data_IF_519543086205
#
_entry.id   IF_519543086205
#
_cell.length_a   1.000
_cell.length_b   1.000
_cell.length_c   1.000
_cell.angle_alpha   90.00
_cell.angle_beta   90.00
_cell.angle_gamma   90.00
#
_symmetry.space_group_name_H-M   'P 1'
#
loop_
_entity.id
_entity.type
_entity.pdbx_description
1 polymer ?
#
# COMPACT_ATOMS: atom_id res chain seq x y z
N UNK A 1 -20.23 -11.16 -0.30
CA UNK A 1 -19.85 -11.83 1.53
C UNK A 1 -19.36 -9.93 2.16
N UNK A 2 -18.95 -10.32 3.50
CA UNK A 2 -18.59 -8.78 3.92
C UNK A 2 -16.74 -9.92 4.73
N UNK A 3 -16.27 -8.50 5.21
CA UNK A 3 -14.75 -9.38 5.26
C UNK A 3 -14.53 -8.61 6.40
N UNK A 4 -13.52 -8.12 7.39
CA UNK A 4 -13.18 -7.38 8.03
C UNK A 4 -11.75 -7.20 7.79
N UNK A 5 -11.32 -5.75 7.41
CA UNK A 5 -9.54 -5.78 7.04
C UNK A 5 -9.57 -4.66 8.33
N UNK A 6 -8.07 -4.77 9.00
CA UNK A 6 -7.35 -5.56 8.06
C UNK A 6 -6.76 -6.80 8.67
N UNK A 7 -7.91 -7.90 8.78
CA UNK A 7 -7.51 -8.91 8.42
C UNK A 7 -7.47 -10.07 7.44
N UNK A 8 -5.96 -11.37 7.29
CA UNK A 8 -6.17 -12.22 6.26
C UNK A 8 -7.50 -12.81 5.60
N UNK A 9 -7.99 -13.18 5.01
CA UNK A 9 -8.56 -13.82 4.36
C UNK A 9 -9.42 -15.37 5.27
N UNK A 10 -8.21 -15.89 5.72
CA UNK A 10 -7.98 -17.28 6.15
C UNK A 10 -8.62 -17.03 7.81
N UNK A 11 -8.00 -15.83 8.31
CA UNK A 11 -8.18 -15.49 9.33
C UNK A 11 -9.96 -15.59 10.45
N UNK A 12 -10.02 -15.88 11.16
CA UNK A 12 -11.23 -16.08 11.95
C UNK A 12 -11.71 -14.81 12.55
N UNK A 13 -10.72 -13.80 12.75
CA UNK A 13 -11.09 -11.93 13.16
C UNK A 13 -11.61 -11.56 11.76
N UNK A 14 -11.12 -11.91 10.40
CA UNK A 14 -11.97 -11.65 9.26
C UNK A 14 -13.60 -11.96 9.16
N UNK A 15 -13.85 -12.54 9.89
CA UNK A 15 -15.04 -13.20 9.43
C UNK A 15 -15.39 -13.81 8.31
N UNK A 16 -14.28 -14.57 7.56
CA UNK A 16 -14.41 -14.81 6.53
C UNK A 16 -14.27 -16.64 6.79
N UNK A 17 -12.63 -16.83 7.49
CA UNK A 17 -12.46 -17.88 7.68
C UNK A 17 -12.18 -18.74 6.38
N UNK A 18 -11.71 -18.47 5.44
CA UNK A 18 -11.51 -19.16 4.03
C UNK A 18 -10.18 -19.06 3.37
N UNK A 19 -9.32 -20.47 3.19
CA UNK A 19 -8.19 -20.47 2.12
C UNK A 19 -8.39 -19.92 0.52
N UNK A 20 -7.93 -18.99 -0.04
CA UNK A 20 -7.91 -18.26 -1.43
C UNK A 20 -7.24 -19.48 -1.99
N UNK A 21 -7.95 -19.57 -3.09
CA UNK A 21 -7.18 -21.55 -4.35
C UNK A 21 -6.50 -20.30 -4.97
N UNK A 22 -5.61 -21.42 -5.88
CA UNK A 22 -4.74 -20.70 -6.64
C UNK A 22 -5.03 -20.13 -8.17
N UNK A 23 -6.63 -20.72 -8.14
CA UNK A 23 -7.71 -20.51 -9.18
C UNK A 23 -8.44 -18.99 -9.31
N UNK A 24 -8.48 -18.53 -8.12
CA UNK A 24 -9.27 -17.49 -7.23
C UNK A 24 -8.09 -15.98 -7.28
N UNK A 25 -9.00 -15.17 -7.64
CA UNK A 25 -8.78 -13.43 -7.14
C UNK A 25 -9.95 -13.26 -5.90
N UNK A 26 -9.52 -12.51 -5.03
CA UNK A 26 -9.77 -12.01 -4.12
C UNK A 26 -10.25 -10.56 -4.21
N UNK A 27 -11.46 -10.30 -4.41
CA UNK A 27 -12.20 -8.71 -4.49
C UNK A 27 -12.24 -7.86 -3.63
N UNK A 28 -11.90 -6.69 -3.11
CA UNK A 28 -12.48 -5.68 -2.11
C UNK A 28 -13.23 -4.73 -3.07
N UNK A 29 -14.19 -4.37 -2.21
CA UNK A 29 -15.08 -3.13 -2.62
C UNK A 29 -15.39 -2.02 -1.67
N UNK A 30 -15.11 -1.21 -1.34
CA UNK A 30 -15.32 0.03 0.02
C UNK A 30 -15.35 0.95 -0.73
N UNK A 31 -16.91 1.76 -0.17
CA UNK A 31 -17.06 3.39 -0.59
C UNK A 31 -16.67 4.23 0.49
N UNK A 32 -15.85 5.11 -0.16
CA UNK A 32 -16.27 6.35 1.02
C UNK A 32 -16.50 7.83 0.45
N UNK A 33 -16.18 8.99 1.45
CA UNK A 33 -16.14 10.13 1.07
C UNK A 33 -15.28 11.14 1.74
N UNK A 34 -15.11 12.29 0.62
CA UNK A 34 -13.86 13.14 1.21
C UNK A 34 -14.53 14.10 2.28
N UNK A 35 -13.63 14.09 3.65
CA UNK A 35 -14.41 15.57 4.39
C UNK A 35 -14.02 16.56 3.48
N UNK A 36 -14.82 17.85 3.87
CA UNK A 36 -14.89 19.20 3.71
C UNK A 36 -12.96 20.00 3.84
N UNK A 37 -12.57 19.64 5.15
CA UNK A 37 -11.70 19.87 5.36
C UNK A 37 -10.76 19.46 5.12
N UNK A 38 -10.31 18.29 3.75
CA UNK A 38 -9.48 17.90 3.00
C UNK A 38 -9.50 18.64 1.49
N UNK A 39 -10.37 19.21 1.41
CA UNK A 39 -10.59 20.34 -0.06
C UNK A 39 -9.41 21.13 -0.16
N UNK A 40 -8.93 21.10 -1.49
CA UNK A 40 -7.15 21.36 -1.72
C UNK A 40 -6.14 20.89 -1.21
N UNK A 41 -6.52 19.71 -0.99
CA UNK A 41 -5.58 18.85 -0.11
C UNK A 41 -5.30 18.14 -1.22
N UNK A 42 -3.43 17.36 -1.83
CA UNK A 42 -3.43 15.89 -2.28
C UNK A 42 -3.89 14.71 -1.35
N UNK A 43 -4.16 13.97 -1.85
CA UNK A 43 -4.96 12.40 -0.90
C UNK A 43 -3.70 11.34 -1.59
N UNK A 44 -2.75 10.69 -0.92
CA UNK A 44 -2.41 9.63 -0.50
C UNK A 44 -3.23 8.46 -0.54
N UNK A 45 -3.30 7.39 -0.91
CA UNK A 45 -4.09 6.18 -0.02
C UNK A 45 -2.76 5.14 -0.33
N UNK A 46 -2.98 4.69 1.18
CA UNK A 46 -2.14 3.83 1.92
C UNK A 46 -2.52 2.54 1.76
N UNK A 47 -1.86 1.66 1.64
CA UNK A 47 -1.75 -0.03 2.50
C UNK A 47 -0.39 -0.28 3.23
N UNK A 48 -0.82 -0.93 4.66
CA UNK A 48 0.62 -1.33 5.25
C UNK A 48 1.21 -2.90 4.93
N UNK A 49 -0.02 -3.39 4.01
CA UNK A 49 0.95 -5.06 3.64
C UNK A 49 -0.67 -5.30 2.27
N UNK A 50 -0.41 -6.26 1.78
CA UNK A 50 -1.24 -6.71 0.89
C UNK A 50 -0.76 -7.96 0.29
N UNK A 51 -1.15 -9.17 0.92
CA UNK A 51 -0.19 -10.15 -0.01
C UNK A 51 -1.16 -10.98 -0.98
N UNK A 52 -0.59 -10.87 -2.10
CA UNK A 52 1.30 -10.44 -2.21
C UNK A 52 0.44 -9.45 -4.17
N UNK A 53 0.19 -10.35 -4.81
CA UNK A 53 -0.03 -9.02 -6.77
C UNK A 53 -1.57 -8.05 -6.41
N UNK A 54 -1.52 -7.45 -6.22
CA UNK A 54 -2.75 -6.14 -6.08
C UNK A 54 -2.69 -5.39 -7.15
N UNK A 55 -3.83 -5.43 -7.52
CA UNK A 55 -4.37 -4.31 -8.39
C UNK A 55 -5.34 -3.36 -7.31
N UNK A 56 -5.54 -2.02 -7.84
CA UNK A 56 -6.06 -1.08 -7.29
C UNK A 56 -6.63 0.13 -8.20
N UNK A 57 -8.24 -0.28 -7.62
CA UNK A 57 -8.96 1.21 -8.87
C UNK A 57 -9.56 1.84 -8.03
N UNK A 58 -9.94 3.40 -8.33
CA UNK A 58 -10.70 4.30 -7.71
C UNK A 58 -11.64 4.41 -8.79
N UNK A 59 -12.50 4.55 -8.49
CA UNK A 59 -13.87 5.27 -9.87
C UNK A 59 -13.63 4.24 -10.97
N UNK A 60 -13.50 2.89 -10.83
CA UNK A 60 -12.89 2.34 -12.03
C UNK A 60 -12.05 3.02 -12.87
N UNK A 61 -11.13 3.66 -12.45
CA UNK A 61 -9.99 3.97 -12.79
C UNK A 61 -8.55 2.79 -12.25
N UNK A 62 -7.54 2.43 -13.01
CA UNK A 62 -6.81 2.01 -12.56
C UNK A 62 -5.87 2.93 -12.05
N UNK A 63 -5.15 2.64 -10.90
CA UNK A 63 -4.26 3.49 -10.38
C UNK A 63 -2.74 2.46 -10.18
N UNK A 64 -2.70 1.56 -10.08
CA UNK A 64 -1.51 0.86 -10.09
C UNK A 64 -1.50 -0.83 -10.03
N UNK A 65 -0.60 -0.81 -9.60
CA UNK A 65 -0.20 -2.46 -9.11
C UNK A 65 1.15 -2.53 -7.80
N UNK A 66 1.12 -3.20 -7.36
CA UNK A 66 2.00 -3.87 -6.29
C UNK A 66 2.53 -5.34 -6.28
N UNK A 67 3.66 -5.65 -6.04
CA UNK A 67 4.28 -6.95 -6.00
C UNK A 67 5.06 -7.22 -5.24
N UNK A 68 4.29 -7.68 -3.75
CA UNK A 68 4.96 -8.08 -2.40
C UNK A 68 3.90 -8.14 -1.61
N UNK A 69 4.38 -9.45 -0.62
CA UNK A 69 3.24 -9.07 0.99
C UNK A 69 3.44 -8.19 2.40
N UNK A 70 4.55 -8.10 2.05
CA UNK A 70 5.03 -7.46 3.58
C UNK A 70 5.37 -6.24 3.75
N UNK A 71 5.49 -5.25 2.45
CA UNK A 71 6.17 -4.07 2.51
C UNK A 71 4.68 -3.06 2.09
N UNK A 72 4.98 -1.60 2.61
CA UNK A 72 3.98 -0.46 2.22
C UNK A 72 4.29 -0.14 1.04
N UNK A 73 2.70 0.37 0.77
CA UNK A 73 3.37 1.20 -0.58
C UNK A 73 1.82 1.99 -0.44
N UNK A 74 1.58 3.16 -1.51
CA UNK A 74 0.77 4.34 -1.71
C UNK A 74 0.74 4.48 -2.93
N UNK A 75 -0.34 5.42 -3.36
CA UNK A 75 -0.56 6.02 -4.27
C UNK A 75 -1.44 7.46 -4.08
N UNK A 76 -0.67 8.74 -4.77
CA UNK A 76 -1.68 9.63 -4.97
C UNK A 76 -2.98 9.34 -6.08
N UNK A 77 -3.90 9.50 -5.44
CA UNK A 77 -5.45 9.19 -6.11
C UNK A 77 -5.92 10.60 -6.33
N UNK A 78 -5.71 11.78 -6.39
CA UNK A 78 -6.63 12.55 -5.94
C UNK A 78 -7.32 13.14 -7.71
N UNK A 79 -6.44 12.86 -8.25
CA UNK A 79 -6.78 13.35 -9.64
C UNK A 79 -8.13 11.98 -10.55
N UNK A 80 -8.44 10.67 -9.49
CA UNK A 80 -9.61 10.08 -9.57
C UNK A 80 -10.53 10.43 -8.30
N UNK A 81 -10.76 11.29 -8.24
CA UNK A 81 -12.13 11.35 -6.91
C UNK A 81 -12.42 12.36 -7.55
N UNK A 82 -13.99 11.81 -6.85
CA UNK A 82 -15.36 12.62 -7.39
C UNK A 82 -15.86 13.25 -6.06
N UNK A 83 -15.28 15.08 -6.50
CA UNK A 83 -15.61 15.67 -5.55
C UNK A 83 -17.19 15.82 -4.89
N UNK A 84 -17.29 15.76 -3.73
CA UNK A 84 -17.98 16.01 -2.98
C UNK A 84 -19.33 14.66 -2.97
N UNK A 85 -18.84 13.67 -3.92
CA UNK A 85 -19.83 12.80 -4.01
C UNK A 85 -19.28 11.54 -3.41
N UNK A 86 -19.43 10.29 -2.80
CA UNK A 86 -19.32 8.92 -2.79
C UNK A 86 -17.88 8.63 -3.54
N UNK A 87 -17.21 7.78 -3.40
CA UNK A 87 -15.85 7.22 -4.18
C UNK A 87 -16.28 5.66 -4.16
N UNK A 88 -15.69 4.89 -5.01
CA UNK A 88 -15.49 3.47 -4.74
C UNK A 88 -13.82 3.36 -4.96
N UNK A 89 -13.54 2.90 -3.96
CA UNK A 89 -12.48 1.63 -4.04
C UNK A 89 -12.63 0.07 -4.64
N UNK A 90 -11.67 0.06 -5.27
CA UNK A 90 -11.57 -1.65 -5.56
C UNK A 90 -10.27 -2.27 -5.51
N UNK A 91 -10.45 -3.26 -5.16
CA UNK A 91 -9.10 -3.97 -5.14
C UNK A 91 -8.94 -5.60 -5.87
N UNK A 92 -8.43 -6.03 -6.23
CA UNK A 92 -7.89 -7.32 -6.54
C UNK A 92 -6.85 -7.82 -5.66
N UNK A 93 -7.09 -8.98 -5.73
CA UNK A 93 -5.53 -9.55 -4.97
C UNK A 93 -5.54 -10.78 -5.65
N UNK A 94 -4.47 -11.29 -6.41
CA UNK A 94 -4.29 -12.76 -6.84
C UNK A 94 -3.09 -12.81 -6.04
N UNK A 95 -3.09 -14.61 -5.66
CA UNK A 95 -1.99 -15.24 -4.28
C UNK A 95 -1.81 -16.79 -4.55
N UNK A 96 -0.82 -17.41 -5.55
CA UNK A 96 -0.46 -18.70 -6.01
C UNK A 96 -0.42 -19.47 -4.52
N UNK A 97 0.01 -18.74 -3.51
CA UNK A 97 0.37 -19.09 -2.39
C UNK A 97 1.90 -20.04 -1.87
N UNK A 98 1.74 -20.87 -2.67
CA UNK A 98 2.90 -21.95 -2.36
C UNK A 98 2.94 -22.71 -3.71
N UNK A 99 2.31 -21.88 -4.79
CA UNK A 99 2.20 -22.62 -6.16
C UNK A 99 3.94 -22.03 -7.02
N UNK A 100 4.04 -21.20 -6.72
CA UNK A 100 5.39 -20.31 -7.50
C UNK A 100 6.38 -19.97 -7.10
N UNK A 101 7.49 -19.65 -7.84
CA UNK A 101 9.11 -19.52 -7.12
C UNK A 101 9.68 -18.37 -5.99
N UNK A 102 8.17 -18.24 -4.51
CA UNK A 102 8.35 -17.09 -4.45
C UNK A 102 8.93 -17.52 -2.45
N UNK A 103 9.22 -16.48 -1.80
CA UNK A 103 9.61 -17.13 -0.57
C UNK A 103 9.31 -18.61 0.12
N UNK A 104 10.04 -19.26 -0.13
CA UNK A 104 9.58 -21.21 0.06
C UNK A 104 10.14 -20.66 1.98
N UNK A 105 9.55 -20.37 2.72
CA UNK A 105 9.79 -20.51 4.19
C UNK A 105 8.34 -20.86 4.91
N UNK A 106 7.36 -20.12 4.97
CA UNK A 106 6.35 -19.45 5.72
C UNK A 106 4.69 -19.40 5.40
N UNK A 107 4.57 -20.12 4.34
CA UNK A 107 3.00 -20.21 3.70
C UNK A 107 2.60 -21.26 3.39
N UNK A 108 2.06 -22.53 3.79
CA UNK A 108 1.07 -23.24 3.22
C UNK A 108 -0.34 -23.54 3.17
N UNK A 109 -0.72 -24.20 2.49
CA UNK A 109 -2.28 -24.49 2.36
C UNK A 109 -2.48 -25.87 3.47
N UNK A 110 -1.44 -27.02 3.19
CA UNK A 110 -1.21 -28.01 4.41
C UNK A 110 -0.19 -27.83 5.64
N UNK A 111 -0.43 -27.34 6.52
CA UNK A 111 0.84 -27.19 7.62
C UNK A 111 1.23 -28.68 7.66
N UNK A 112 2.79 -29.17 7.47
CA UNK A 112 3.09 -30.11 8.36
C UNK A 112 4.42 -29.84 8.99
N UNK A 113 5.61 -28.96 8.06
CA UNK A 113 6.59 -28.47 8.91
C UNK A 113 6.98 -26.67 9.11
N UNK A 114 5.71 -26.15 8.61
CA UNK A 114 5.60 -24.54 8.60
C UNK A 114 4.83 -24.17 9.49
N UNK A 115 5.29 -23.74 10.81
CA UNK A 115 4.28 -23.56 11.66
C UNK A 115 2.89 -21.75 11.52
N UNK A 116 3.02 -21.78 10.41
CA UNK A 116 2.11 -20.26 9.91
C UNK A 116 1.42 -21.06 8.93
N UNK A 117 0.19 -20.32 9.39
CA UNK A 117 -0.85 -20.82 8.27
C UNK A 117 -1.23 -19.29 7.02
N UNK A 118 -1.53 -19.82 5.81
CA UNK A 118 -1.90 -18.93 4.87
C UNK A 118 -2.97 -17.55 5.03
N UNK A 119 -1.42 -16.04 4.58
CA UNK A 119 -2.66 -15.06 4.80
C UNK A 119 -2.25 -14.73 3.20
N UNK A 120 -3.49 -14.05 3.15
CA UNK A 120 -4.29 -13.73 1.63
C UNK A 120 -4.91 -12.48 1.78
N UNK A 121 -4.60 -11.53 0.89
CA UNK A 121 -5.52 -10.12 0.69
C UNK A 121 -4.51 -9.00 2.16
N UNK A 122 -5.60 -8.23 2.45
CA UNK A 122 -5.25 -6.98 3.16
C UNK A 122 -5.26 -7.33 4.32
N UNK A 123 -3.82 -7.66 5.32
CA UNK A 123 -3.64 -8.03 6.71
C UNK A 123 -3.16 -7.16 6.90
N UNK A 124 -2.55 -6.02 6.79
CA UNK A 124 -2.21 -4.53 7.49
C UNK A 124 -3.47 -3.39 6.70
N UNK A 125 -3.65 -2.51 7.61
CA UNK A 125 -4.16 -1.27 7.75
C UNK A 125 -4.18 -0.25 6.12
N UNK A 126 -4.96 0.01 6.09
CA UNK A 126 -5.70 1.12 4.61
C UNK A 126 -6.25 2.11 5.14
N UNK A 127 -5.11 3.13 5.00
CA UNK A 127 -5.79 4.62 5.12
C UNK A 127 -5.72 5.61 4.16
N UNK A 128 -6.44 6.40 4.05
CA UNK A 128 -6.10 7.83 3.24
C UNK A 128 -5.72 8.73 4.39
N UNK A 129 -4.45 9.75 3.59
CA UNK A 129 -3.84 10.88 4.12
C UNK A 129 -3.64 12.01 3.33
N UNK A 130 -4.58 13.22 3.59
CA UNK A 130 -4.78 14.49 3.13
C UNK A 130 -3.06 15.15 3.27
N UNK A 131 -2.46 15.34 2.35
CA UNK A 131 -1.22 16.51 2.60
C UNK A 131 -1.24 17.13 1.49
N UNK A 132 -0.11 18.29 2.09
CA UNK A 132 0.10 19.34 0.95
C UNK A 132 0.44 19.63 0.01
N UNK A 133 0.57 20.27 -0.88
CA UNK A 133 1.45 20.18 -2.56
C UNK A 133 2.77 19.82 -2.72
N UNK A 134 2.63 21.00 -1.17
CA UNK A 134 4.53 20.80 -0.66
C UNK A 134 4.68 19.94 0.21
N UNK A 135 5.24 18.70 0.41
CA UNK A 135 5.81 18.10 1.63
C UNK A 135 7.46 17.10 1.42
N UNK A 136 7.22 16.62 2.46
CA UNK A 136 8.57 15.73 2.41
C UNK A 136 7.58 14.29 2.17
N UNK A 137 8.53 13.53 0.67
CA UNK A 137 7.78 12.26 0.87
C UNK A 137 8.91 11.45 1.33
N UNK A 138 10.36 11.77 2.01
CA UNK A 138 10.99 10.89 2.14
C UNK A 138 11.68 11.94 3.37
N UNK A 139 12.19 11.04 4.52
CA UNK A 139 13.30 11.93 5.47
C UNK A 139 14.67 10.89 5.34
N UNK A 140 15.68 10.80 5.25
CA UNK A 140 16.69 10.18 6.04
C UNK A 140 17.49 10.76 7.13
N UNK A 141 17.21 9.92 7.85
CA UNK A 141 18.57 10.72 9.31
C UNK A 141 19.36 9.77 9.08
N UNK A 142 20.93 10.06 9.34
CA UNK A 142 21.80 9.47 10.05
C UNK A 142 22.58 10.12 10.76
N UNK A 143 22.93 9.77 12.39
CA UNK A 143 23.28 10.08 13.36
C UNK A 143 25.39 9.70 12.69
N UNK A 144 26.04 10.73 13.61
CA UNK A 144 27.58 11.04 14.08
C UNK A 144 27.75 11.23 14.96
N UNK A 145 28.24 10.18 15.71
CA UNK A 145 28.14 9.70 17.08
C UNK A 145 29.22 9.88 17.83
N UNK A 146 30.36 10.20 16.74
CA UNK A 146 31.84 11.07 17.38
C UNK A 146 31.56 12.24 17.25
N UNK A 147 30.95 12.82 16.59
CA UNK A 147 30.85 14.24 16.02
C UNK A 147 29.80 14.58 16.74
N UNK A 148 28.74 13.98 17.68
CA UNK A 148 27.47 14.57 18.36
C UNK A 148 26.63 15.19 17.39
N UNK A 149 26.83 14.81 15.82
CA UNK A 149 26.09 15.59 15.08
C UNK A 149 24.97 14.56 14.40
N UNK A 150 23.91 15.05 13.86
CA UNK A 150 22.59 14.61 12.93
C UNK A 150 22.50 15.12 11.54
N UNK A 151 22.56 14.06 10.69
CA UNK A 151 22.74 14.22 9.32
C UNK A 151 21.11 14.18 8.80
N UNK A 152 20.58 15.12 8.24
CA UNK A 152 19.34 15.15 7.81
C UNK A 152 19.31 15.05 6.19
N UNK A 153 18.77 14.32 4.86
CA UNK A 153 17.90 14.74 3.58
C UNK A 153 16.55 14.38 3.70
N UNK A 154 16.41 15.24 3.40
CA UNK A 154 14.90 15.17 2.64
C UNK A 154 14.23 15.33 1.18
N UNK A 155 13.37 14.55 0.89
CA UNK A 155 12.99 13.93 -0.11
C UNK A 155 11.89 15.15 -0.34
N UNK A 156 11.35 16.51 -1.41
CA UNK A 156 10.02 17.18 -1.62
C UNK A 156 9.72 17.05 -2.41
N UNK A 157 8.21 16.52 -2.61
CA UNK A 157 7.64 16.42 -3.70
C UNK A 157 8.27 15.29 -4.78
N UNK A 158 8.21 13.97 -4.24
CA UNK A 158 8.81 13.34 -5.25
C UNK A 158 7.79 12.68 -6.43
N UNK A 159 8.84 13.11 -7.85
CA UNK A 159 7.93 13.78 -8.77
C UNK A 159 7.49 12.42 -9.19
N UNK A 160 6.47 11.76 -8.92
CA UNK A 160 5.43 10.66 -9.68
C UNK A 160 5.27 11.01 -11.13
N UNK A 161 5.95 11.64 -12.11
CA UNK A 161 5.63 11.04 -13.29
C UNK A 161 6.68 10.16 -13.57
N UNK A 162 6.06 9.64 -14.62
CA UNK A 162 6.63 8.16 -14.97
C UNK A 162 7.05 8.42 -16.45
N UNK A 163 8.52 9.22 -16.60
CA UNK A 163 8.75 9.30 -17.91
C UNK A 163 10.29 9.00 -17.34
N UNK A 164 11.09 8.01 -18.67
CA UNK A 164 12.33 7.28 -18.39
C UNK A 164 12.87 8.77 -17.91
N UNK A 165 13.86 8.40 -17.37
CA UNK A 165 15.28 8.84 -16.82
C UNK A 165 15.73 10.04 -16.80
N UNK A 166 15.92 11.11 -15.92
CA UNK A 166 17.04 11.58 -15.53
C UNK A 166 17.15 11.93 -14.13
N UNK A 167 17.92 11.84 -13.19
CA UNK A 167 17.81 12.46 -11.96
C UNK A 167 18.39 13.80 -12.25
N UNK A 168 17.89 14.65 -11.52
CA UNK A 168 18.58 15.93 -11.48
C UNK A 168 19.27 15.95 -9.75
N UNK A 169 20.04 16.15 -9.12
CA UNK A 169 20.17 16.65 -7.49
C UNK A 169 20.57 18.11 -7.51
N UNK A 170 20.26 18.89 -6.43
CA UNK A 170 20.07 19.93 -6.08
C UNK A 170 21.19 19.40 -4.63
N UNK A 171 22.21 20.53 -4.67
CA UNK A 171 23.04 20.94 -3.65
C UNK A 171 22.56 22.21 -2.68
N UNK A 172 22.00 22.01 -1.62
CA UNK A 172 22.16 23.34 -0.91
C UNK A 172 23.31 23.19 0.83
N UNK A 173 23.96 24.04 0.11
CA UNK A 173 25.39 24.43 0.67
C UNK A 173 24.65 25.61 2.37
N UNK A 174 24.94 25.47 3.72
CA UNK A 174 24.64 26.87 4.57
C UNK A 174 26.04 27.33 4.69
N UNK A 175 26.46 28.61 4.95
CA UNK A 175 27.61 29.13 5.39
C UNK A 175 27.83 28.66 6.87
#
# INVERSE_FOLDING_TARGET
GKILVPFPLESALSGVKKKLKRSQRLWYRHYFTIPESWKRKDLLLHFGAVDWETEVWVNGNLIGFHTGGYNPFSFEISSFLNEGLPNELRLAVYDPTNWSMHERGKQTLTPNTAFYTAVSGIWQTVWLEPVNKTRFDSLRMVPDIDKKTLNMFGIINKISKIFSSLRKFYYLSYS
#
